data_IF_101956271543
#
_entry.id   IF_101956271543
#
_cell.length_a   1.000
_cell.length_b   1.000
_cell.length_c   1.000
_cell.angle_alpha   90.00
_cell.angle_beta   90.00
_cell.angle_gamma   90.00
#
_symmetry.space_group_name_H-M   'P 1'
#
loop_
_entity.id
_entity.type
_entity.pdbx_description
1 polymer ?
#
# COMPACT_ATOMS: atom_id res chain seq x y z
N UNK A 1 -12.94 7.64 23.71
CA UNK A 1 -13.11 6.43 23.26
C UNK A 1 -13.33 5.73 22.35
N UNK A 2 -13.10 4.42 21.17
CA UNK A 2 -12.97 4.19 20.63
C UNK A 2 -14.25 4.08 19.60
N UNK A 3 -15.14 3.41 20.52
CA UNK A 3 -16.95 3.82 20.27
C UNK A 3 -17.61 5.19 19.85
N UNK A 4 -17.09 6.37 20.48
CA UNK A 4 -17.02 7.70 20.00
C UNK A 4 -16.77 8.55 18.61
N UNK A 5 -17.86 8.78 18.19
CA UNK A 5 -17.60 9.63 16.84
C UNK A 5 -16.61 10.80 16.72
N UNK A 6 -16.12 11.41 17.92
CA UNK A 6 -15.08 11.93 18.06
C UNK A 6 -13.88 11.42 17.76
N UNK A 7 -13.54 10.33 17.33
CA UNK A 7 -12.19 9.44 17.77
C UNK A 7 -12.35 9.04 15.84
N UNK A 8 -13.29 9.35 14.95
CA UNK A 8 -13.71 9.05 13.80
C UNK A 8 -13.16 10.77 13.16
N UNK A 9 -13.42 11.55 13.43
CA UNK A 9 -13.39 12.94 12.71
C UNK A 9 -12.53 12.85 11.40
N UNK A 10 -11.09 12.39 12.14
CA UNK A 10 -9.47 12.85 10.98
C UNK A 10 -9.84 11.72 10.31
N UNK A 11 -10.19 10.44 10.38
CA UNK A 11 -9.80 9.12 9.95
C UNK A 11 -10.60 9.12 8.36
N UNK A 12 -9.84 8.98 7.46
CA UNK A 12 -9.52 8.50 5.80
C UNK A 12 -10.98 7.41 5.96
N UNK A 13 -12.21 8.01 5.28
CA UNK A 13 -13.42 7.36 4.94
C UNK A 13 -12.92 6.62 3.32
N UNK A 14 -12.84 4.93 3.64
CA UNK A 14 -12.91 3.80 3.05
C UNK A 14 -14.10 3.07 2.10
N UNK A 15 -14.29 2.67 0.86
CA UNK A 15 -15.49 2.68 0.26
C UNK A 15 -15.58 1.14 -0.14
N UNK A 16 -16.41 0.30 -0.14
CA UNK A 16 -16.72 -0.68 -1.00
C UNK A 16 -17.25 -0.61 -2.01
N UNK A 17 -17.33 -1.19 -3.61
CA UNK A 17 -17.73 -0.39 -4.40
C UNK A 17 -18.28 -1.65 -5.22
N UNK A 18 -17.52 -2.64 -5.18
CA UNK A 18 -17.56 -3.77 -6.07
C UNK A 18 -17.69 -5.07 -5.06
N UNK A 19 -18.48 -5.83 -5.88
CA UNK A 19 -18.67 -7.77 -5.05
C UNK A 19 -17.71 -8.43 -5.89
N UNK A 20 -17.41 -9.61 -5.37
CA UNK A 20 -16.45 -10.38 -5.82
C UNK A 20 -16.28 -11.01 -7.56
N UNK A 21 -17.41 -10.47 -7.53
CA UNK A 21 -17.51 -10.75 -9.13
C UNK A 21 -17.08 -8.95 -10.70
N UNK A 22 -16.63 -8.64 -9.59
CA UNK A 22 -16.32 -7.04 -9.73
C UNK A 22 -17.65 -6.39 -10.63
N UNK A 23 -18.83 -6.46 -10.15
CA UNK A 23 -19.96 -5.48 -10.12
C UNK A 23 -20.33 -4.64 -9.26
N UNK A 24 -21.03 -3.60 -9.34
CA UNK A 24 -21.00 -2.57 -8.50
C UNK A 24 -22.05 -3.29 -7.44
N UNK A 25 -21.33 -3.18 -6.37
CA UNK A 25 -22.26 -3.29 -4.64
C UNK A 25 -23.63 -3.14 -4.48
N UNK A 26 -24.31 -3.89 -4.52
CA UNK A 26 -25.57 -3.12 -4.59
C UNK A 26 -26.14 -2.23 -3.41
N UNK A 27 -25.15 -2.07 -2.26
CA UNK A 27 -25.74 -1.44 -0.88
C UNK A 27 -24.31 -1.15 -0.29
N UNK A 28 -24.24 0.14 -0.58
CA UNK A 28 -22.78 0.64 -0.42
C UNK A 28 -22.28 0.38 0.96
N UNK A 29 -21.15 0.28 1.23
CA UNK A 29 -20.59 0.11 2.91
C UNK A 29 -19.34 0.97 2.62
N UNK A 30 -19.33 2.18 3.89
CA UNK A 30 -18.25 2.68 4.15
C UNK A 30 -17.40 2.02 5.41
N UNK A 31 -16.23 2.09 5.27
CA UNK A 31 -15.16 2.06 6.85
C UNK A 31 -14.42 2.76 7.06
N UNK A 32 -13.52 3.43 8.26
CA UNK A 32 -12.57 4.18 8.17
C UNK A 32 -12.10 3.01 9.59
N UNK A 33 -10.50 3.48 9.59
CA UNK A 33 -9.55 2.56 10.08
C UNK A 33 -8.50 3.40 11.47
N UNK A 34 -8.45 3.26 12.25
CA UNK A 34 -7.29 3.96 13.16
C UNK A 34 -6.51 2.94 14.16
N UNK A 35 -5.99 3.50 14.80
CA UNK A 35 -4.76 2.73 15.65
C UNK A 35 -4.12 3.22 16.56
N UNK A 36 -3.70 2.99 17.85
CA UNK A 36 -2.91 3.01 18.54
C UNK A 36 -1.65 1.90 18.72
N UNK A 37 -0.87 2.43 20.11
CA UNK A 37 0.01 0.95 20.30
C UNK A 37 -0.42 -0.10 20.76
N UNK A 38 -1.57 0.09 21.16
CA UNK A 38 -2.67 -1.25 22.18
C UNK A 38 -3.69 -2.02 20.40
N UNK A 39 -4.40 -1.04 20.53
CA UNK A 39 -5.50 -1.66 19.88
C UNK A 39 -5.39 -0.96 18.05
N UNK A 40 -6.27 -2.12 17.02
CA UNK A 40 -6.21 -1.85 16.26
C UNK A 40 -7.94 -1.56 15.80
N UNK A 41 -8.36 -0.15 15.71
CA UNK A 41 -9.64 0.37 15.27
C UNK A 41 -10.52 0.01 14.22
N UNK A 42 -11.66 -0.22 13.79
CA UNK A 42 -12.16 -0.55 12.84
C UNK A 42 -13.92 0.71 12.90
N UNK A 43 -14.69 1.32 12.38
CA UNK A 43 -15.54 1.47 12.26
C UNK A 43 -16.32 1.29 10.72
N UNK A 44 -17.34 0.56 10.68
CA UNK A 44 -17.78 0.22 9.17
C UNK A 44 -19.56 0.73 9.39
N UNK A 45 -19.97 1.08 8.56
CA UNK A 45 -21.01 1.60 7.78
C UNK A 45 -21.81 0.66 6.81
N UNK A 46 -22.63 -0.09 7.54
CA UNK A 46 -23.40 -1.14 6.07
C UNK A 46 -24.73 -0.41 5.85
N UNK A 47 -24.66 0.28 5.04
CA UNK A 47 -26.81 0.89 4.16
C UNK A 47 -27.39 -0.17 3.93
N UNK A 48 -28.25 -0.91 4.30
CA UNK A 48 -29.57 -1.26 4.21
C UNK A 48 -30.75 -0.75 4.52
N UNK A 49 -31.21 -0.46 3.08
CA UNK A 49 -32.86 -0.21 2.99
C UNK A 49 -33.59 -1.84 3.69
N UNK A 50 -33.39 -2.58 4.00
CA UNK A 50 -34.03 -3.33 4.20
C UNK A 50 -33.64 -3.62 5.43
N UNK A 51 -33.52 -3.13 6.50
CA UNK A 51 -32.91 -3.37 7.99
C UNK A 51 -34.28 -3.92 8.67
N UNK A 52 -35.24 -4.41 8.68
CA UNK A 52 -36.09 -5.44 9.13
C UNK A 52 -35.94 -6.88 9.34
N UNK A 53 -35.56 -7.03 7.89
CA UNK A 53 -34.78 -8.13 6.99
C UNK A 53 -33.77 -8.70 7.63
N UNK A 54 -32.75 -7.88 7.86
CA UNK A 54 -31.45 -8.06 8.84
C UNK A 54 -31.26 -9.87 9.10
N UNK A 55 -30.68 -10.60 8.05
CA UNK A 55 -30.38 -12.29 8.96
C UNK A 55 -29.24 -12.08 10.09
N UNK A 56 -29.84 -12.33 11.31
CA UNK A 56 -28.95 -12.51 12.19
C UNK A 56 -29.56 -13.65 13.24
N UNK A 57 -29.22 -14.87 12.22
CA UNK A 57 -29.66 -16.03 13.72
C UNK A 57 -28.99 -16.50 14.51
N UNK A 58 -27.18 -16.18 13.90
CA UNK A 58 -26.15 -17.00 15.17
C UNK A 58 -26.03 -16.13 15.87
N UNK A 59 -26.20 -16.81 17.42
CA UNK A 59 -26.02 -16.57 18.50
C UNK A 59 -24.85 -16.13 19.39
N UNK A 60 -24.40 -17.77 19.57
CA UNK A 60 -23.20 -18.07 20.12
C UNK A 60 -21.74 -17.64 19.05
N UNK A 61 -20.71 -17.62 19.99
CA UNK A 61 -19.52 -17.09 19.57
C UNK A 61 -18.92 -17.89 19.04
N UNK A 62 -18.16 -18.33 17.66
CA UNK A 62 -17.30 -19.25 17.12
C UNK A 62 -17.56 -20.00 16.69
N UNK A 63 -19.16 -20.16 16.63
CA UNK A 63 -20.08 -20.39 15.79
C UNK A 63 -20.56 -21.29 14.34
N UNK A 64 -19.80 -19.56 13.55
CA UNK A 64 -19.97 -19.38 12.36
C UNK A 64 -20.85 -17.98 12.06
N UNK A 65 -21.59 -17.08 11.34
CA UNK A 65 -22.01 -15.94 11.29
C UNK A 65 -21.73 -15.55 9.68
N UNK A 66 -21.37 -16.42 8.50
CA UNK A 66 -21.03 -16.34 7.52
C UNK A 66 -22.01 -16.04 6.47
N UNK A 67 -23.30 -16.61 7.42
CA UNK A 67 -24.91 -17.24 6.55
C UNK A 67 -25.81 -16.14 7.28
N UNK A 68 -25.18 -14.84 7.63
CA UNK A 68 -25.79 -13.49 8.39
C UNK A 68 -25.73 -12.55 7.85
N UNK A 69 -25.82 -11.14 7.43
CA UNK A 69 -25.17 -10.40 7.26
C UNK A 69 -24.54 -9.82 8.61
N UNK A 70 -23.29 -9.74 7.87
CA UNK A 70 -21.98 -9.75 8.40
C UNK A 70 -20.55 -9.16 7.58
N UNK A 71 -19.85 -8.73 9.00
CA UNK A 71 -18.84 -8.10 8.49
C UNK A 71 -17.24 -8.94 8.49
N UNK A 72 -17.02 -9.79 7.85
CA UNK A 72 -15.45 -10.05 7.77
C UNK A 72 -14.32 -9.52 7.93
N UNK A 73 -13.45 -9.54 8.24
CA UNK A 73 -12.12 -8.74 8.66
C UNK A 73 -10.80 -10.15 8.09
N UNK A 74 -10.34 -9.82 7.61
CA UNK A 74 -8.75 -10.41 7.77
C UNK A 74 -7.62 -9.59 7.75
N UNK A 75 -6.67 -9.95 8.13
CA UNK A 75 -5.46 -9.61 8.69
C UNK A 75 -4.57 -10.96 8.46
N UNK A 76 -3.45 -10.34 7.73
CA UNK A 76 -1.98 -11.08 7.37
C UNK A 76 -1.08 -9.97 7.98
N UNK A 77 -0.36 -9.86 9.52
CA UNK A 77 0.39 -9.06 9.70
C UNK A 77 1.56 -8.98 9.14
N UNK A 78 1.98 -10.33 8.88
CA UNK A 78 3.38 -10.95 8.25
C UNK A 78 3.64 -10.69 6.60
N UNK A 79 2.35 -10.84 5.72
CA UNK A 79 2.33 -10.18 4.53
C UNK A 79 2.73 -11.62 3.29
N UNK A 80 2.98 -12.74 4.65
CA UNK A 80 3.50 -14.33 4.02
C UNK A 80 2.08 -14.92 3.07
N UNK A 81 0.72 -15.09 3.61
CA UNK A 81 0.12 -15.97 3.49
C UNK A 81 0.05 -17.19 4.32
N UNK A 82 1.11 -17.28 5.02
CA UNK A 82 1.25 -18.78 5.62
C UNK A 82 -0.08 -19.05 6.65
N UNK A 83 0.09 -17.47 7.68
CA UNK A 83 -0.75 -17.14 8.56
C UNK A 83 -1.72 -16.23 8.20
N UNK A 84 -3.00 -15.88 8.76
CA UNK A 84 -3.74 -14.88 8.69
C UNK A 84 -4.65 -14.86 10.04
N UNK A 85 -5.74 -14.34 10.28
CA UNK A 85 -6.36 -13.89 11.34
C UNK A 85 -8.19 -13.66 10.82
N UNK A 86 -8.75 -14.16 10.61
CA UNK A 86 -10.33 -14.12 10.08
C UNK A 86 -11.02 -13.84 11.07
N UNK A 87 -12.16 -12.91 11.16
CA UNK A 87 -13.15 -12.65 12.18
C UNK A 87 -14.28 -12.23 11.00
N UNK A 88 -15.68 -13.20 12.22
CA UNK A 88 -16.73 -12.98 10.89
C UNK A 88 -17.61 -12.28 12.34
N UNK A 89 -18.24 -10.87 11.88
CA UNK A 89 -18.83 -10.17 13.17
C UNK A 89 -20.30 -9.68 12.42
N UNK A 90 -21.48 -10.47 13.04
CA UNK A 90 -22.69 -9.83 12.68
C UNK A 90 -23.41 -8.54 13.31
N UNK A 91 -24.24 -8.83 12.07
CA UNK A 91 -25.42 -7.21 12.33
C UNK A 91 -25.68 -7.14 14.10
N UNK A 92 -25.50 -8.57 14.72
CA UNK A 92 -25.96 -8.60 16.38
C UNK A 92 -24.63 -8.58 17.02
N UNK A 93 -23.19 -8.52 16.51
CA UNK A 93 -22.23 -8.31 17.38
C UNK A 93 -22.05 -9.67 17.78
N UNK A 94 -22.40 -10.60 17.40
CA UNK A 94 -21.94 -12.24 17.70
C UNK A 94 -20.23 -12.09 16.71
N UNK A 95 -19.43 -12.49 17.57
CA UNK A 95 -18.37 -12.85 16.68
C UNK A 95 -17.84 -14.28 17.02
N UNK A 96 -17.57 -14.37 15.33
CA UNK A 96 -16.58 -15.67 15.28
C UNK A 96 -15.22 -14.94 14.75
N UNK A 97 -13.88 -16.26 15.51
CA UNK A 97 -12.30 -15.42 15.40
C UNK A 97 -11.50 -17.01 15.17
N UNK A 98 -10.55 -16.54 14.43
CA UNK A 98 -9.97 -18.15 13.99
C UNK A 98 -8.62 -17.45 13.68
N UNK A 99 -8.00 -18.12 14.18
CA UNK A 99 -6.06 -18.42 13.39
C UNK A 99 -6.32 -19.13 12.22
N UNK A 100 -6.24 -18.72 10.49
CA UNK A 100 -5.76 -19.74 9.72
C UNK A 100 -4.62 -19.94 8.96
N UNK A 101 -4.38 -21.41 8.86
CA UNK A 101 -2.63 -21.82 8.17
C UNK A 101 -3.24 -22.49 6.93
N UNK A 102 -3.42 -21.53 5.97
CA UNK A 102 -4.22 -22.17 4.25
C UNK A 102 -2.92 -23.44 4.54
N UNK A 103 -1.71 -23.60 4.15
CA UNK A 103 -1.42 -24.64 3.93
C UNK A 103 -0.91 -25.70 5.49
N UNK A 104 -2.06 -25.54 6.03
CA UNK A 104 -2.22 -27.01 7.27
C UNK A 104 -2.39 -28.11 6.25
N UNK A 105 -2.28 -29.03 6.79
CA UNK A 105 -2.82 -30.56 6.34
C UNK A 105 -4.39 -30.77 7.44
N UNK A 106 -5.41 -30.97 7.04
CA UNK A 106 -6.66 -31.25 7.61
C UNK A 106 -7.33 -29.88 7.97
N UNK A 107 -7.61 -29.52 9.23
CA UNK A 107 -8.39 -28.00 9.45
C UNK A 107 -7.82 -27.50 9.65
N UNK A 108 -7.73 -25.85 8.36
CA UNK A 108 -7.29 -24.66 8.42
C UNK A 108 -7.68 -23.43 9.65
N UNK A 109 -8.34 -24.06 10.15
CA UNK A 109 -8.88 -22.51 11.11
C UNK A 109 -8.52 -23.06 12.78
N UNK A 110 -7.99 -22.57 13.44
CA UNK A 110 -8.04 -23.15 14.65
C UNK A 110 -8.49 -21.83 15.19
N UNK A 111 -10.23 -22.62 15.54
CA UNK A 111 -11.20 -21.31 16.36
C UNK A 111 -11.35 -21.50 17.93
N UNK A 112 -9.96 -21.90 18.27
CA UNK A 112 -9.78 -22.24 19.93
C UNK A 112 -9.38 -20.81 20.24
N UNK A 113 -8.50 -20.23 18.97
CA UNK A 113 -7.56 -18.67 19.32
C UNK A 113 -8.66 -17.70 19.78
N UNK A 114 -8.72 -17.44 20.52
CA UNK A 114 -9.59 -15.94 20.64
C UNK A 114 -8.83 -14.82 20.78
N UNK A 115 -9.26 -13.57 20.03
CA UNK A 115 -8.84 -12.48 19.89
C UNK A 115 -9.02 -11.25 20.41
N UNK A 116 -9.69 -11.72 21.70
CA UNK A 116 -10.22 -10.42 22.46
C UNK A 116 -10.67 -9.18 22.13
N UNK A 117 -11.36 -9.30 21.00
CA UNK A 117 -11.70 -7.98 19.62
C UNK A 117 -13.14 -7.69 20.72
N UNK A 118 -13.14 -5.92 21.07
CA UNK A 118 -14.64 -5.76 21.74
C UNK A 118 -15.30 -5.27 20.55
N UNK A 119 -16.50 -5.63 20.17
CA UNK A 119 -17.09 -5.20 19.45
C UNK A 119 -18.88 -4.11 20.03
N UNK A 120 -18.90 -3.50 19.13
CA UNK A 120 -20.36 -2.73 19.49
C UNK A 120 -20.68 -2.86 18.18
N UNK A 121 -22.07 -3.55 17.93
CA UNK A 121 -23.18 -3.27 16.94
C UNK A 121 -24.41 -2.15 17.32
N UNK A 122 -24.96 -1.35 16.09
CA UNK A 122 -25.94 -0.68 16.53
C UNK A 122 -26.84 -1.13 15.21
N UNK A 123 -27.74 -1.22 14.62
CA UNK A 123 -28.72 -1.35 13.72
C UNK A 123 -30.25 0.18 13.82
N UNK A 124 -29.71 0.66 12.62
CA UNK A 124 -30.57 2.33 12.50
C UNK A 124 -31.68 1.51 11.59
N UNK A 125 -32.17 2.48 11.15
CA UNK A 125 -33.33 2.84 10.39
C UNK A 125 -33.00 2.37 9.04
N UNK A 126 -31.94 3.06 8.59
CA UNK A 126 -31.33 3.04 6.80
C UNK A 126 -29.94 1.98 7.15
N UNK A 127 -29.35 1.60 7.75
CA UNK A 127 -28.07 1.13 8.07
C UNK A 127 -27.77 0.12 9.61
N UNK A 128 -27.04 -0.33 9.01
CA UNK A 128 -25.98 -1.10 10.75
C UNK A 128 -24.68 -0.58 10.84
N UNK A 129 -24.47 -0.42 11.65
CA UNK A 129 -22.85 -0.35 12.32
C UNK A 129 -21.99 -1.22 13.07
N UNK A 130 -20.96 -1.51 12.46
CA UNK A 130 -19.72 -2.32 13.36
C UNK A 130 -18.69 -1.04 13.98
N UNK A 131 -18.57 -1.16 15.29
CA UNK A 131 -17.39 -0.64 15.57
C UNK A 131 -17.08 -1.60 16.67
N UNK A 132 -15.31 -2.05 16.29
CA UNK A 132 -14.25 -2.60 16.95
C UNK A 132 -13.04 -2.43 17.24
N UNK A 133 -12.64 -2.52 18.39
CA UNK A 133 -10.90 -2.87 18.88
C UNK A 133 -10.34 -3.91 18.69
N UNK A 134 -9.78 -4.18 18.25
CA UNK A 134 -8.90 -5.76 18.24
C UNK A 134 -7.50 -5.54 18.69
N UNK A 135 -7.13 -6.24 19.98
CA UNK A 135 -5.75 -5.53 20.83
C UNK A 135 -4.72 -6.48 19.71
N UNK A 136 -3.65 -5.31 19.39
CA UNK A 136 -2.95 -5.65 18.11
C UNK A 136 -1.80 -6.96 19.12
N UNK A 137 -1.54 -7.16 19.89
CA UNK A 137 -1.14 -7.95 20.47
C UNK A 137 -1.17 -9.51 20.33
N UNK A 138 -2.84 -9.38 20.34
CA UNK A 138 -3.06 -11.01 19.46
C UNK A 138 -2.67 -11.32 18.48
N UNK A 139 -2.24 -10.31 17.44
CA UNK A 139 -2.10 -10.35 16.25
C UNK A 139 -0.11 -10.58 15.80
N UNK A 140 0.18 -11.34 14.80
CA UNK A 140 1.55 -10.90 14.08
C UNK A 140 2.15 -11.45 15.14
N UNK A 141 2.26 -12.88 15.81
CA UNK A 141 2.97 -13.50 16.35
C UNK A 141 3.38 -12.83 17.65
N UNK A 142 3.10 -11.75 18.47
CA UNK A 142 3.43 -10.51 19.10
C UNK A 142 4.37 -9.83 18.41
N UNK A 143 4.55 -9.55 16.77
CA UNK A 143 5.28 -8.16 16.28
C UNK A 143 4.62 -7.59 16.48
N UNK A 144 4.53 -6.16 16.85
CA UNK A 144 3.91 -4.84 17.12
C UNK A 144 3.71 -3.96 15.83
N UNK A 145 3.29 -3.42 15.21
CA UNK A 145 3.23 -2.20 13.87
C UNK A 145 3.95 -0.91 14.55
N UNK A 146 5.05 -0.58 13.62
CA UNK A 146 5.27 0.59 14.05
C UNK A 146 4.60 1.78 12.98
N UNK A 147 5.30 3.14 12.79
CA UNK A 147 4.80 4.14 12.08
C UNK A 147 5.40 3.63 10.49
N UNK A 148 4.69 3.42 9.46
CA UNK A 148 4.95 2.90 8.01
C UNK A 148 5.36 1.67 7.99
N UNK A 149 4.54 1.05 9.01
CA UNK A 149 4.19 -0.54 8.88
C UNK A 149 3.21 -0.73 8.20
N UNK A 150 3.21 -2.14 7.28
CA UNK A 150 2.43 -2.28 6.44
C UNK A 150 2.00 -3.84 6.65
N UNK A 151 0.72 -3.72 6.49
CA UNK A 151 -0.09 -4.99 6.67
C UNK A 151 -1.01 -5.50 5.55
N UNK A 152 -1.23 -7.07 5.26
CA UNK A 152 -2.31 -7.29 4.72
C UNK A 152 -3.69 -7.17 4.84
N UNK A 153 -4.58 -6.35 4.78
CA UNK A 153 -5.90 -6.28 5.19
C UNK A 153 -7.16 -6.64 4.35
N UNK A 154 -8.38 -7.01 4.68
CA UNK A 154 -9.20 -6.79 4.14
C UNK A 154 -10.36 -6.86 4.98
N UNK A 155 -11.88 -5.79 4.39
CA UNK A 155 -12.88 -5.52 4.99
C UNK A 155 -13.89 -6.48 3.91
N UNK A 156 -14.60 -7.21 4.35
CA UNK A 156 -15.56 -7.59 3.53
C UNK A 156 -17.48 -8.07 4.04
N UNK A 157 -18.35 -7.75 3.19
CA UNK A 157 -19.16 -7.53 3.58
C UNK A 157 -20.26 -8.81 3.07
N UNK A 158 -20.83 -9.72 4.29
CA UNK A 158 -21.85 -10.55 3.94
C UNK A 158 -23.06 -9.53 3.63
N UNK A 159 -23.98 -9.92 2.91
CA UNK A 159 -25.22 -9.72 2.91
C UNK A 159 -26.51 -10.57 2.42
N UNK A 160 -27.18 -10.84 3.60
CA UNK A 160 -28.10 -12.42 3.50
C UNK A 160 -29.55 -11.40 3.86
N UNK A 161 -29.50 -10.31 3.56
CA UNK A 161 -30.84 -9.64 3.76
C UNK A 161 -31.63 -9.90 3.23
N UNK A 162 -31.42 -10.05 1.47
CA UNK A 162 -32.45 -10.89 0.56
C UNK A 162 -32.09 -12.08 0.30
N UNK A 163 -32.93 -12.96 0.44
CA UNK A 163 -32.83 -14.30 -0.24
C UNK A 163 -32.37 -15.03 -1.47
N UNK A 164 -31.69 -16.03 -1.68
CA UNK A 164 -30.66 -16.08 -3.46
C UNK A 164 -29.18 -16.35 -3.03
N UNK A 165 -28.82 -15.66 -4.32
CA UNK A 165 -27.52 -15.42 -4.11
C UNK A 165 -27.08 -14.16 -3.07
N UNK A 166 -26.67 -14.24 -2.17
CA UNK A 166 -26.43 -12.60 -1.46
C UNK A 166 -25.30 -12.28 -2.18
N UNK A 167 -24.96 -11.00 -2.58
CA UNK A 167 -24.02 -10.62 -2.75
C UNK A 167 -22.46 -9.72 -1.70
N UNK A 168 -21.93 -10.48 -2.30
CA UNK A 168 -20.51 -10.86 -1.52
C UNK A 168 -19.57 -9.35 -1.80
N UNK A 169 -18.91 -8.65 -1.32
CA UNK A 169 -18.12 -7.60 -2.09
C UNK A 169 -17.04 -7.17 -0.40
N UNK A 170 -16.47 -6.76 -1.04
CA UNK A 170 -14.57 -6.28 -0.36
C UNK A 170 -14.25 -5.40 -0.77
N UNK A 171 -13.49 -4.93 0.39
CA UNK A 171 -12.57 -3.85 -0.26
C UNK A 171 -11.33 -4.22 -0.74
N UNK A 172 -10.65 -5.12 -1.28
CA UNK A 172 -9.75 -5.73 -1.66
C UNK A 172 -10.67 -6.84 -2.36
N UNK A 173 -11.38 -6.92 -3.71
CA UNK A 173 -11.89 -8.27 -4.45
C UNK A 173 -11.20 -9.48 -4.13
N UNK A 174 -11.57 -10.53 -4.12
CA UNK A 174 -10.78 -11.44 -3.82
C UNK A 174 -12.20 -12.77 -4.68
N UNK A 175 -11.74 -12.93 -6.56
CA UNK A 175 -12.79 -13.57 -7.32
C UNK A 175 -13.32 -15.14 -6.47
N UNK A 176 -12.43 -15.76 -5.90
CA UNK A 176 -13.02 -17.25 -5.64
C UNK A 176 -13.56 -16.97 -4.25
N UNK A 177 -13.65 -15.88 -3.53
CA UNK A 177 -14.02 -15.87 -2.04
C UNK A 177 -13.05 -15.41 -1.18
N UNK A 178 -13.72 -14.83 -0.20
CA UNK A 178 -13.04 -14.21 1.01
C UNK A 178 -11.46 -14.68 1.24
N UNK A 179 -11.54 -15.62 1.17
CA UNK A 179 -10.17 -16.39 1.79
C UNK A 179 -8.97 -16.94 0.56
N UNK A 180 -8.52 -15.33 0.33
CA UNK A 180 -7.37 -15.43 -0.42
C UNK A 180 -6.57 -14.52 -0.04
N UNK A 181 -5.43 -14.67 1.39
CA UNK A 181 -4.68 -13.59 1.56
C UNK A 181 -3.31 -12.92 0.49
N UNK A 182 -3.43 -13.70 -0.63
CA UNK A 182 -2.52 -12.84 -1.56
C UNK A 182 -3.34 -11.67 -2.00
N UNK A 183 -4.60 -11.42 -2.27
CA UNK A 183 -5.79 -11.01 -2.42
C UNK A 183 -5.77 -9.63 -1.63
N UNK A 184 -5.23 -10.01 -0.38
CA UNK A 184 -5.68 -8.58 0.58
C UNK A 184 -5.16 -7.75 0.15
N UNK A 185 -5.67 -6.53 0.44
CA UNK A 185 -4.75 -4.78 0.19
C UNK A 185 -4.02 -4.46 1.07
N UNK A 186 -3.40 -3.58 0.56
CA UNK A 186 -2.03 -3.29 2.14
C UNK A 186 -3.17 -2.47 3.08
N UNK A 187 -3.15 -2.20 4.23
CA UNK A 187 -3.29 -0.74 4.99
C UNK A 187 -1.40 -0.71 5.58
N UNK A 188 -1.26 0.61 5.55
CA UNK A 188 -0.18 1.45 6.58
C UNK A 188 -0.25 1.59 7.73
N UNK A 189 0.38 1.59 8.95
CA UNK A 189 0.64 2.42 9.90
C UNK A 189 0.57 3.65 10.56
N UNK A 190 0.22 4.64 10.00
CA UNK A 190 0.26 5.84 9.86
C UNK A 190 0.76 6.54 11.27
N UNK A 191 1.80 7.75 10.97
CA UNK A 191 2.35 8.03 12.49
C UNK A 191 1.27 9.10 12.81
N UNK A 192 1.15 9.59 14.08
CA UNK A 192 0.54 10.85 14.79
C UNK A 192 0.76 11.94 13.72
N UNK A 193 1.71 12.38 13.19
CA UNK A 193 2.70 13.47 12.43
C UNK A 193 2.00 13.55 11.13
N UNK A 194 1.45 11.95 10.90
CA UNK A 194 1.29 11.84 9.38
C UNK A 194 -0.65 12.12 9.23
N UNK A 195 -1.40 12.31 10.13
CA UNK A 195 -2.78 12.41 9.96
C UNK A 195 -3.41 12.14 9.22
N UNK A 196 -2.83 10.91 8.80
CA UNK A 196 -3.94 10.02 7.68
C UNK A 196 -3.50 10.39 6.43
N UNK A 197 -2.42 10.81 6.46
CA UNK A 197 -1.89 11.40 4.77
C UNK A 197 -0.94 10.29 3.73
N UNK A 198 -0.05 10.06 4.78
CA UNK A 198 0.52 8.52 4.53
C UNK A 198 -0.42 7.56 4.11
N UNK A 199 -0.11 7.79 2.75
CA UNK A 199 -0.88 6.31 1.85
C UNK A 199 -0.43 5.12 1.86
N UNK A 200 1.44 5.31 1.51
CA UNK A 200 1.79 4.19 1.47
C UNK A 200 3.39 4.36 1.45
N UNK A 201 4.30 3.35 2.51
CA UNK A 201 5.37 3.36 2.27
C UNK A 201 5.86 2.08 2.07
N UNK A 202 7.21 1.91 1.31
CA UNK A 202 7.80 0.61 1.34
C UNK A 202 8.40 0.15 2.82
N UNK A 203 8.34 -0.76 3.44
CA UNK A 203 8.51 -1.27 4.51
C UNK A 203 9.63 -2.62 4.23
N UNK A 204 10.73 -2.05 4.24
CA UNK A 204 11.51 -3.41 3.88
C UNK A 204 12.15 -4.04 4.80
N UNK A 205 11.88 -3.39 6.50
CA UNK A 205 12.18 -4.25 7.32
C UNK A 205 10.93 -5.72 7.70
N UNK A 206 10.15 -5.56 6.59
CA UNK A 206 8.54 -6.64 7.42
C UNK A 206 9.41 -7.62 6.37
N UNK A 207 8.79 -8.98 7.20
CA UNK A 207 8.76 -10.35 7.06
C UNK A 207 8.50 -10.57 5.81
N UNK A 208 7.48 -9.78 5.02
CA UNK A 208 7.30 -9.53 3.46
C UNK A 208 8.28 -10.46 2.27
N UNK A 209 9.33 -9.56 3.32
CA UNK A 209 10.29 -9.81 1.73
C UNK A 209 11.57 -10.84 2.38
N UNK A 210 11.02 -11.97 3.63
CA UNK A 210 11.28 -13.25 4.04
C UNK A 210 12.25 -12.50 5.53
N UNK A 211 12.78 -13.47 5.64
CA UNK A 211 13.62 -13.42 6.99
C UNK A 211 14.97 -12.62 6.64
N UNK A 212 15.12 -11.69 7.84
CA UNK A 212 15.77 -10.79 8.49
C UNK A 212 17.13 -11.38 8.46
N UNK A 213 17.73 -11.85 7.06
CA UNK A 213 19.18 -12.43 6.18
C UNK A 213 19.66 -11.29 5.92
N UNK A 214 21.33 -11.33 5.44
CA UNK A 214 22.26 -10.34 5.39
C UNK A 214 21.48 -9.78 3.09
N UNK A 215 20.51 -10.86 2.96
CA UNK A 215 19.89 -10.53 1.61
C UNK A 215 18.73 -11.69 1.60
N UNK A 216 17.79 -10.74 0.84
CA UNK A 216 16.54 -11.49 0.56
C UNK A 216 15.65 -10.98 -0.51
N UNK A 217 14.70 -11.52 -1.12
CA UNK A 217 14.24 -10.96 -2.54
C UNK A 217 13.75 -10.07 -2.52
N UNK A 218 13.98 -8.91 -3.29
CA UNK A 218 12.87 -7.68 -3.51
C UNK A 218 11.43 -7.75 -3.52
N UNK A 219 11.15 -8.98 -4.55
CA UNK A 219 9.75 -8.86 -4.50
C UNK A 219 8.68 -9.60 -3.73
N UNK A 220 8.05 -9.09 -2.67
CA UNK A 220 7.55 -9.45 -1.42
C UNK A 220 6.75 -10.83 -1.98
N UNK A 221 6.82 -11.75 -1.14
CA UNK A 221 5.63 -12.68 -1.39
C UNK A 221 4.26 -12.16 -2.17
N UNK A 222 4.03 -13.33 -3.18
CA UNK A 222 2.87 -12.85 -3.75
C UNK A 222 2.08 -11.58 -4.41
N UNK A 223 2.93 -10.52 -5.08
CA UNK A 223 2.43 -8.95 -5.56
C UNK A 223 1.97 -8.22 -3.80
N UNK A 224 2.66 -8.39 -2.71
CA UNK A 224 3.17 -7.59 -1.82
C UNK A 224 3.26 -6.10 -2.10
N UNK A 225 4.92 -6.43 -3.07
CA UNK A 225 5.20 -5.81 -3.94
C UNK A 225 5.79 -5.53 -5.18
N UNK A 226 4.52 -5.38 -6.45
CA UNK A 226 4.53 -5.65 -7.88
C UNK A 226 5.78 -5.76 -8.11
N UNK A 227 6.39 -6.94 -9.49
CA UNK A 227 6.93 -6.24 -10.75
C UNK A 227 5.92 -7.26 -11.51
N UNK A 228 5.00 -6.59 -12.08
CA UNK A 228 3.91 -7.29 -12.99
C UNK A 228 4.11 -8.40 -14.58
N UNK A 229 5.90 -8.17 -14.75
CA UNK A 229 6.06 -8.61 -16.25
C UNK A 229 6.92 -9.96 -15.57
N UNK A 230 7.95 -9.87 -14.50
CA UNK A 230 8.53 -10.61 -14.52
C UNK A 230 8.75 -11.53 -12.90
N UNK A 231 8.37 -11.31 -12.06
CA UNK A 231 8.28 -11.32 -10.85
C UNK A 231 7.96 -13.19 -10.66
N UNK A 232 6.78 -13.67 -11.43
CA UNK A 232 6.32 -14.99 -11.43
C UNK A 232 7.45 -15.74 -12.13
N UNK A 233 8.25 -15.28 -12.88
CA UNK A 233 9.42 -15.72 -13.97
C UNK A 233 10.39 -16.51 -13.43
N UNK A 234 10.75 -15.67 -12.25
CA UNK A 234 12.27 -15.90 -11.53
C UNK A 234 13.21 -15.38 -12.42
N UNK A 235 13.14 -14.80 -13.48
CA UNK A 235 14.76 -14.93 -14.20
C UNK A 235 15.10 -13.57 -13.86
N UNK A 236 15.07 -12.53 -13.14
CA UNK A 236 15.71 -11.62 -12.66
C UNK A 236 15.98 -11.35 -11.01
N UNK A 237 17.23 -11.77 -11.03
CA UNK A 237 17.43 -11.74 -9.13
C UNK A 237 18.85 -10.77 -8.78
N UNK A 238 19.20 -9.41 -9.79
CA UNK A 238 19.75 -8.53 -9.44
C UNK A 238 19.40 -7.67 -8.67
N UNK A 239 18.14 -7.49 -7.93
CA UNK A 239 16.92 -7.26 -6.98
C UNK A 239 16.72 -7.99 -6.28
N UNK A 240 17.65 -7.20 -4.51
CA UNK A 240 17.48 -7.76 -2.80
C UNK A 240 16.88 -6.88 -2.19
N UNK A 241 15.98 -7.53 -1.37
CA UNK A 241 16.62 -6.56 -0.01
C UNK A 241 17.94 -6.56 0.77
N UNK A 242 18.54 -5.78 0.86
CA UNK A 242 19.46 -6.45 2.07
C UNK A 242 19.88 -5.62 3.28
N UNK A 243 20.55 -5.88 4.16
CA UNK A 243 20.94 -5.20 5.81
C UNK A 243 19.82 -6.16 6.99
N UNK A 244 19.60 -5.52 7.59
CA UNK A 244 19.30 -6.08 8.86
C UNK A 244 18.34 -5.40 9.62
N UNK A 245 17.13 -5.37 10.19
CA UNK A 245 16.17 -4.47 11.04
C UNK A 245 16.00 -3.31 9.79
N UNK A 246 15.88 -2.17 10.36
CA UNK A 246 15.79 -0.68 10.30
C UNK A 246 16.47 -0.60 8.61
N UNK A 247 17.80 -1.25 8.72
CA UNK A 247 18.51 -0.97 7.91
C UNK A 247 18.49 -1.67 6.28
N UNK A 248 17.48 -2.61 6.50
CA UNK A 248 16.91 -2.89 5.57
C UNK A 248 16.36 -2.01 4.26
N UNK A 249 17.25 -1.94 3.08
CA UNK A 249 16.81 -1.46 1.82
C UNK A 249 17.38 -2.19 0.77
N UNK A 250 16.68 -1.53 -0.77
CA UNK A 250 16.41 -2.16 -1.58
C UNK A 250 18.11 -1.88 -2.37
N UNK A 251 17.98 -3.07 -2.45
CA UNK A 251 19.64 -3.09 -3.75
C UNK A 251 19.90 -4.41 -5.02
N UNK A 252 20.06 -3.25 -6.17
CA UNK A 252 19.94 -3.73 -7.46
C UNK A 252 21.27 -3.62 -7.88
N UNK A 253 21.67 -4.80 -8.42
CA UNK A 253 23.16 -5.45 -9.18
C UNK A 253 23.23 -5.02 -10.43
N UNK A 254 23.19 -3.86 -11.10
CA UNK A 254 22.59 -3.45 -12.75
C UNK A 254 23.73 -3.88 -13.38
N UNK A 255 24.84 -4.29 -13.24
CA UNK A 255 25.42 -6.01 -14.17
C UNK A 255 24.98 -6.62 -14.31
N UNK A 256 23.93 -7.16 -13.49
CA UNK A 256 23.26 -8.50 -13.72
C UNK A 256 21.75 -8.61 -13.97
N UNK A 257 21.09 -7.53 -13.93
CA UNK A 257 19.97 -6.74 -14.92
C UNK A 257 19.75 -7.55 -15.92
N UNK A 258 18.74 -8.20 -16.48
CA UNK A 258 18.57 -8.15 -17.88
C UNK A 258 18.45 -6.42 -18.52
N UNK A 259 18.89 -6.24 -19.76
CA UNK A 259 18.85 -5.20 -20.97
C UNK A 259 17.22 -4.77 -20.96
N UNK A 260 16.28 -5.39 -20.74
CA UNK A 260 14.73 -5.24 -20.66
C UNK A 260 14.16 -5.46 -19.39
N UNK A 261 14.73 -5.35 -18.40
CA UNK A 261 14.19 -5.26 -16.82
C UNK A 261 13.71 -3.94 -16.78
N UNK A 262 12.79 -3.88 -16.22
CA UNK A 262 11.82 -3.35 -15.80
C UNK A 262 11.34 -2.85 -14.69
N UNK A 263 11.74 -1.95 -13.74
CA UNK A 263 11.76 -0.87 -12.37
C UNK A 263 11.15 -2.01 -11.24
N UNK A 264 11.28 -2.54 -10.13
CA UNK A 264 10.25 -2.65 -9.83
C UNK A 264 8.88 -1.52 -9.57
N UNK A 265 7.74 -1.98 -9.70
CA UNK A 265 6.50 -1.63 -9.96
C UNK A 265 5.52 -1.46 -8.83
N UNK A 266 5.41 -0.66 -8.00
CA UNK A 266 4.32 -0.65 -7.26
C UNK A 266 2.97 -0.14 -7.12
N UNK A 267 2.34 -0.63 -7.47
CA UNK A 267 0.17 0.23 -7.43
C UNK A 267 -0.19 0.46 -6.19
N UNK A 268 -0.18 1.97 -6.43
CA UNK A 268 -0.82 2.57 -5.48
C UNK A 268 -2.27 3.45 -5.62
N UNK A 269 -3.09 3.19 -5.08
CA UNK A 269 -4.53 3.77 -5.28
C UNK A 269 -4.29 5.03 -4.35
N UNK A 270 -4.57 6.28 -4.89
CA UNK A 270 -4.78 7.60 -4.44
C UNK A 270 -5.81 8.57 -4.35
N UNK A 271 -6.30 9.11 -3.67
CA UNK A 271 -7.56 10.16 -3.57
C UNK A 271 -7.33 11.30 -4.66
N UNK A 272 -8.01 11.82 -5.17
CA UNK A 272 -8.14 13.21 -6.19
C UNK A 272 -7.87 14.60 -5.39
N UNK A 273 -6.59 15.28 -5.65
CA UNK A 273 -5.82 16.38 -5.08
C UNK A 273 -4.51 16.43 -4.99
N UNK A 274 -3.84 16.72 -4.08
CA UNK A 274 -2.34 16.99 -4.43
C UNK A 274 -1.14 15.77 -3.46
N UNK A 275 -0.90 14.86 -4.04
CA UNK A 275 0.11 13.86 -3.90
C UNK A 275 1.61 13.56 -3.84
N UNK A 276 2.39 13.51 -3.09
CA UNK A 276 3.66 13.56 -3.13
C UNK A 276 4.11 12.15 -3.20
N UNK A 277 5.32 11.95 -3.91
CA UNK A 277 5.70 10.75 -4.51
C UNK A 277 7.43 10.89 -4.12
N UNK A 278 7.66 10.69 -3.31
CA UNK A 278 9.08 10.19 -2.68
C UNK A 278 10.04 8.78 -2.72
N UNK A 279 11.33 8.94 -3.37
CA UNK A 279 12.10 8.17 -2.92
C UNK A 279 13.86 8.77 -2.87
N UNK A 280 14.43 7.68 -1.92
CA UNK A 280 15.68 7.44 -1.84
C UNK A 280 16.66 6.86 -2.70
N UNK A 281 17.74 7.58 -3.04
CA UNK A 281 18.84 6.58 -4.19
C UNK A 281 20.45 6.77 -3.59
N UNK A 282 21.15 5.27 -3.93
CA UNK A 282 22.39 5.70 -3.80
C UNK A 282 23.13 5.20 -4.65
N UNK A 283 23.66 5.56 -5.66
CA UNK A 283 24.81 4.72 -6.96
C UNK A 283 25.94 4.58 -6.60
N UNK A 284 26.28 3.40 -6.75
CA UNK A 284 27.67 2.43 -6.56
C UNK A 284 28.73 3.76 -8.02
N UNK A 285 28.05 3.71 -9.07
CA UNK A 285 28.88 4.11 -10.22
C UNK A 285 27.79 5.26 -10.87
N UNK A 286 28.69 6.33 -11.29
CA UNK A 286 28.12 7.75 -12.12
C UNK A 286 27.09 7.30 -12.85
N UNK A 287 27.04 5.67 -13.99
CA UNK A 287 26.87 5.21 -15.16
C UNK A 287 24.97 5.13 -14.80
N UNK A 288 25.06 4.85 -13.48
CA UNK A 288 23.52 4.62 -13.21
C UNK A 288 22.81 5.58 -13.40
N UNK A 289 21.40 5.61 -13.41
CA UNK A 289 20.46 6.98 -13.85
C UNK A 289 19.34 6.56 -12.78
N UNK A 290 19.03 6.72 -12.02
CA UNK A 290 18.37 6.23 -10.24
C UNK A 290 16.96 7.48 -11.06
N UNK A 291 15.90 6.98 -11.23
CA UNK A 291 14.75 7.03 -11.70
C UNK A 291 13.53 6.66 -10.90
N UNK A 292 12.37 7.89 -10.97
CA UNK A 292 11.58 7.81 -10.25
C UNK A 292 10.68 8.11 -11.62
N UNK A 293 9.80 7.30 -11.74
CA UNK A 293 8.51 7.41 -12.64
C UNK A 293 7.12 6.98 -11.76
N UNK A 294 6.20 7.43 -12.81
CA UNK A 294 4.47 7.34 -12.42
C UNK A 294 4.32 7.27 -13.38
N UNK A 295 3.18 5.95 -13.53
CA UNK A 295 2.38 5.98 -14.81
C UNK A 295 0.57 5.64 -14.18
N UNK A 296 -0.20 6.21 -15.25
CA UNK A 296 -1.78 5.81 -14.75
C UNK A 296 -1.68 3.99 -15.26
N UNK A 297 -2.85 3.52 -14.90
CA UNK A 297 -3.08 2.33 -15.17
C UNK A 297 -3.82 1.67 -16.59
N UNK A 298 -3.43 2.28 -17.35
CA UNK A 298 -3.32 2.59 -18.84
C UNK A 298 -1.93 2.48 -19.28
N UNK A 299 -0.99 2.54 -18.40
CA UNK A 299 0.45 2.86 -18.98
C UNK A 299 0.97 3.86 -19.51
N UNK A 300 -0.25 5.20 -19.38
CA UNK A 300 0.22 6.43 -19.08
C UNK A 300 1.24 7.16 -18.44
N UNK A 301 2.37 7.75 -18.76
CA UNK A 301 3.21 8.16 -17.79
C UNK A 301 2.96 9.83 -17.28
N UNK A 302 2.70 9.54 -16.11
CA UNK A 302 2.58 11.09 -15.28
C UNK A 302 3.48 11.84 -15.01
N UNK A 303 4.53 11.09 -14.89
CA UNK A 303 5.69 12.07 -14.74
C UNK A 303 6.96 11.39 -14.57
N UNK A 304 7.86 11.97 -14.57
CA UNK A 304 9.19 11.23 -14.37
C UNK A 304 10.82 11.71 -14.79
N UNK A 305 10.79 11.39 -13.17
CA UNK A 305 12.43 12.43 -13.50
C UNK A 305 13.68 11.17 -12.69
N UNK A 306 14.99 11.50 -13.45
CA UNK A 306 15.80 11.12 -12.86
C UNK A 306 17.30 11.74 -12.79
N UNK A 307 18.64 11.26 -12.36
CA UNK A 307 19.82 11.81 -12.19
C UNK A 307 20.17 11.41 -13.75
N UNK A 308 20.98 12.51 -14.38
CA UNK A 308 22.07 11.56 -15.56
C UNK A 308 23.09 10.90 -15.42
N UNK A 309 22.84 9.80 -15.91
CA UNK A 309 23.91 9.00 -16.42
C UNK A 309 25.29 9.85 -16.38
N UNK A 310 26.83 9.98 -15.91
CA UNK A 310 27.67 10.34 -15.47
C UNK A 310 27.85 11.94 -15.38
N UNK A 311 26.89 12.19 -15.13
CA UNK A 311 26.65 13.69 -13.97
C UNK A 311 26.47 13.65 -12.93
N UNK A 312 26.71 14.07 -11.34
CA UNK A 312 26.71 14.11 -10.21
C UNK A 312 25.76 15.26 -9.87
N UNK A 313 25.63 16.15 -10.71
CA UNK A 313 25.36 17.59 -10.04
C UNK A 313 23.84 17.80 -11.14
N UNK A 314 23.43 16.58 -12.23
CA UNK A 314 22.32 16.64 -13.01
C UNK A 314 21.45 16.26 -13.13
N UNK A 315 19.68 16.65 -12.78
CA UNK A 315 18.93 16.15 -12.44
C UNK A 315 17.84 16.71 -13.87
N UNK A 316 16.92 15.72 -14.76
CA UNK A 316 16.65 15.62 -15.31
C UNK A 316 15.10 15.39 -15.28
N UNK A 317 13.46 16.46 -15.54
CA UNK A 317 12.33 15.73 -15.69
C UNK A 317 12.06 15.76 -16.98
N UNK A 318 11.14 15.03 -17.34
CA UNK A 318 11.00 14.50 -18.72
C UNK A 318 9.50 15.34 -19.51
N UNK A 319 9.09 15.78 -20.10
CA UNK A 319 8.07 16.59 -20.48
C UNK A 319 7.52 15.60 -21.97
N UNK A 320 6.21 16.32 -22.24
CA UNK A 320 5.56 15.13 -23.83
C UNK A 320 6.85 15.44 -24.89
N UNK A 321 7.31 16.86 -25.22
CA UNK A 321 8.01 16.65 -26.61
C UNK A 321 9.63 17.25 -25.53
N UNK A 322 9.80 17.51 -24.58
CA UNK A 322 10.83 17.92 -23.90
C UNK A 322 11.72 17.09 -22.79
N UNK A 323 12.58 18.08 -22.63
CA UNK A 323 13.22 17.56 -21.06
C UNK A 323 13.88 18.55 -20.48
N UNK A 324 13.41 18.89 -19.45
CA UNK A 324 13.93 20.29 -18.47
C UNK A 324 15.05 19.61 -17.76
N UNK A 325 16.29 20.30 -18.08
CA UNK A 325 17.52 19.77 -16.92
C UNK A 325 17.65 21.09 -15.88
N UNK A 326 18.26 20.65 -14.63
CA UNK A 326 18.40 21.15 -13.92
C UNK A 326 19.57 20.95 -12.90
N UNK A 327 20.80 21.59 -13.39
CA UNK A 327 22.26 21.48 -12.58
C UNK A 327 22.78 22.49 -11.81
N UNK A 328 23.37 22.04 -11.23
CA UNK A 328 24.42 23.20 -10.33
C UNK A 328 24.67 24.55 -10.85
N UNK A 329 24.80 24.70 -11.82
CA UNK A 329 25.31 25.88 -12.70
C UNK A 329 24.09 27.13 -12.37
N UNK A 330 22.98 26.49 -12.32
CA UNK A 330 21.66 27.19 -11.99
C UNK A 330 20.76 26.87 -11.17
N UNK A 331 20.78 25.80 -10.46
CA UNK A 331 20.35 25.55 -9.28
C UNK A 331 21.24 25.42 -7.81
N UNK A 332 22.47 25.01 -8.09
CA UNK A 332 23.02 25.22 -6.67
C UNK A 332 22.87 23.91 -6.25
N UNK A 333 22.78 22.76 -7.10
CA UNK A 333 22.63 21.11 -6.94
C UNK A 333 23.56 20.17 -5.87
N UNK A 334 24.66 21.33 -6.44
CA UNK A 334 26.63 20.34 -5.99
C UNK A 334 26.02 19.37 -6.61
N UNK A 335 27.17 18.65 -6.34
CA UNK A 335 27.82 16.96 -6.50
C UNK A 335 26.08 16.02 -5.33
N UNK A 336 25.04 16.49 -6.01
CA UNK A 336 23.60 15.51 -5.46
C UNK A 336 24.15 14.57 -5.21
N UNK A 337 24.04 13.90 -6.70
CA UNK A 337 23.75 12.13 -6.69
C UNK A 337 25.33 11.82 -7.23
N UNK A 338 26.39 12.03 -6.29
CA UNK A 338 27.54 11.61 -6.63
C UNK A 338 27.40 10.38 -5.94
N UNK A 339 28.22 9.03 -6.79
CA UNK A 339 28.41 7.91 -6.07
C UNK A 339 28.88 7.85 -4.92
N UNK A 340 28.00 6.82 -3.97
CA UNK A 340 28.13 6.54 -2.36
C UNK A 340 27.46 7.91 -1.75
N UNK A 341 26.58 8.68 -2.29
CA UNK A 341 25.74 9.75 -1.53
C UNK A 341 24.49 9.24 -1.60
N UNK A 342 24.05 9.46 -0.44
CA UNK A 342 22.23 9.56 -0.47
C UNK A 342 21.62 10.37 -1.35
N UNK A 343 20.70 10.28 -2.35
CA UNK A 343 19.89 11.56 -2.72
C UNK A 343 18.36 11.27 -2.49
N UNK A 344 17.61 12.17 -2.57
CA UNK A 344 16.08 11.85 -2.69
C UNK A 344 15.43 12.67 -4.30
N UNK A 345 14.28 11.73 -4.38
CA UNK A 345 13.73 12.45 -6.10
C UNK A 345 12.54 12.47 -5.57
N UNK A 346 12.00 13.43 -5.83
CA UNK A 346 10.27 14.03 -5.67
C UNK A 346 9.74 14.74 -6.37
N UNK A 347 8.08 13.61 -6.44
CA UNK A 347 7.35 14.34 -7.51
C UNK A 347 6.05 14.86 -7.15
N UNK A 348 5.03 15.91 -6.69
CA UNK A 348 4.21 16.34 -5.86
C UNK A 348 3.35 17.00 -7.58
N UNK A 349 2.11 15.63 -7.51
CA UNK A 349 1.43 15.83 -8.71
C UNK A 349 0.12 16.20 -7.80
N UNK A 350 -0.73 17.18 -9.09
CA UNK A 350 -1.83 17.83 -8.52
C UNK A 350 -2.60 16.87 -10.04
N UNK A 351 -3.55 16.27 -9.12
CA UNK A 351 -4.48 14.93 -9.99
C UNK A 351 -5.68 16.09 -10.76
N UNK A 352 -5.61 16.98 -10.33
CA UNK A 352 -6.92 18.10 -10.66
C UNK A 352 -6.58 18.79 -11.81
N UNK A 353 -5.40 19.59 -11.91
CA UNK A 353 -5.02 20.18 -12.30
C UNK A 353 -4.21 19.26 -13.69
N UNK A 354 -3.53 18.55 -13.29
CA UNK A 354 -2.59 17.48 -14.14
C UNK A 354 -1.57 18.43 -14.32
N UNK A 355 -0.44 18.60 -13.16
CA UNK A 355 0.28 19.03 -13.45
C UNK A 355 1.26 18.32 -12.17
N UNK A 356 2.74 18.99 -12.14
CA UNK A 356 3.66 17.80 -11.39
C UNK A 356 4.70 18.97 -10.67
N UNK A 357 5.03 18.90 -9.48
CA UNK A 357 6.46 19.71 -9.28
C UNK A 357 7.54 18.98 -8.41
N UNK A 358 9.08 18.75 -9.07
CA UNK A 358 9.80 18.40 -8.94
C UNK A 358 10.78 18.45 -7.65
N UNK A 359 11.21 17.81 -6.95
CA UNK A 359 12.46 18.22 -5.81
C UNK A 359 13.51 17.08 -5.62
N UNK A 360 14.19 17.70 -5.00
CA UNK A 360 15.68 16.92 -4.60
C UNK A 360 15.85 17.00 -3.14
N UNK A 361 16.92 16.67 -2.70
CA UNK A 361 17.44 16.76 -1.59
C UNK A 361 18.59 15.91 -1.23
N UNK A 362 19.88 15.95 -1.08
CA UNK A 362 21.06 15.78 -0.81
C UNK A 362 20.75 15.06 0.65
N UNK A 363 21.25 13.65 0.58
CA UNK A 363 21.18 13.34 2.21
C UNK A 363 19.81 13.12 3.13
N UNK A 364 19.85 13.44 3.98
CA UNK A 364 18.62 13.90 4.97
C UNK A 364 18.50 15.21 5.20
N UNK A 365 18.71 16.22 4.05
CA UNK A 365 18.42 17.97 4.01
C UNK A 365 17.25 18.27 3.94
N UNK A 366 16.99 19.45 3.44
CA UNK A 366 15.49 19.68 3.30
C UNK A 366 15.22 19.77 1.64
N UNK A 367 14.02 19.39 1.20
CA UNK A 367 13.74 19.15 -0.16
C UNK A 367 13.79 20.77 -0.47
N UNK A 368 14.46 20.91 -1.93
CA UNK A 368 14.68 21.66 -2.96
C UNK A 368 13.75 21.81 -3.99
N UNK A 369 13.11 22.89 -4.22
CA UNK A 369 12.24 22.94 -5.54
C UNK A 369 13.05 22.70 -6.73
N UNK A 370 12.93 21.90 -7.89
CA UNK A 370 13.53 21.91 -8.75
C UNK A 370 12.74 23.29 -9.89
N UNK A 371 11.68 23.17 -9.75
CA UNK A 371 10.63 23.95 -10.87
C UNK A 371 9.88 24.91 -9.78
N UNK A 372 10.17 26.30 -10.17
CA UNK A 372 9.02 27.30 -9.69
C UNK A 372 7.36 27.49 -10.03
N UNK A 373 7.30 26.96 -11.74
CA UNK A 373 6.26 26.90 -11.59
C UNK A 373 5.75 25.66 -11.78
N UNK A 374 4.51 25.01 -12.12
CA UNK A 374 4.25 23.49 -12.35
C UNK A 374 4.56 22.87 -13.77
N UNK A 375 5.00 22.16 -13.91
CA UNK A 375 5.03 21.35 -15.69
C UNK A 375 3.96 20.43 -15.46
N UNK A 376 3.63 20.16 -16.93
CA UNK A 376 2.51 19.57 -16.98
C UNK A 376 2.92 18.11 -16.86
N UNK A 377 1.90 17.05 -17.16
CA UNK A 377 1.64 15.86 -16.91
C UNK A 377 2.96 15.20 -18.41
N UNK A 378 3.64 14.25 -17.96
CA UNK A 378 4.56 13.66 -19.50
C UNK A 378 3.62 13.37 -20.73
N UNK A 379 2.35 12.66 -20.34
CA UNK A 379 1.38 12.37 -20.95
C UNK A 379 -0.12 13.11 -20.93
N UNK A 380 -0.52 13.58 -21.36
CA UNK A 380 -1.48 14.74 -21.07
C UNK A 380 -2.83 13.44 -21.05
N UNK A 381 -2.82 13.04 -21.49
CA UNK A 381 -3.76 12.35 -21.59
C UNK A 381 -3.94 11.02 -20.73
N UNK A 382 -3.21 11.00 -19.87
CA UNK A 382 -3.12 10.34 -18.36
C UNK A 382 -3.61 10.19 -17.41
N UNK A 383 -4.94 9.75 -16.76
CA UNK A 383 -5.72 10.17 -16.15
C UNK A 383 -5.89 8.82 -15.18
N UNK A 384 -6.74 9.21 -14.09
CA UNK A 384 -7.78 8.31 -12.67
C UNK A 384 -6.06 8.69 -11.46
N UNK A 385 -6.95 7.61 -10.90
CA UNK A 385 -5.64 7.61 -9.34
C UNK A 385 -5.47 6.29 -8.91
N UNK A 386 -5.27 5.40 -9.94
CA UNK A 386 -4.40 4.09 -9.90
C UNK A 386 -3.18 4.24 -10.28
N UNK A 387 -2.21 4.56 -9.69
CA UNK A 387 -0.86 4.40 -10.35
C UNK A 387 -0.11 3.94 -10.33
N UNK A 388 0.99 3.27 -11.31
CA UNK A 388 2.35 2.82 -11.23
C UNK A 388 3.12 3.41 -10.86
N UNK A 389 3.90 3.09 -10.13
CA UNK A 389 5.29 3.83 -9.20
C UNK A 389 6.69 2.96 -9.90
N UNK A 390 7.35 3.44 -10.68
CA UNK A 390 8.63 2.36 -11.04
C UNK A 390 9.74 3.22 -10.65
N UNK A 391 10.76 2.45 -9.81
CA UNK A 391 11.96 3.12 -9.18
C UNK A 391 12.99 2.41 -9.23
N UNK A 392 14.56 3.21 -10.10
CA UNK A 392 15.53 2.31 -10.17
C UNK A 392 16.20 2.95 -11.77
N UNK A 393 17.00 1.84 -12.08
CA UNK A 393 17.64 2.20 -13.31
C UNK A 393 17.56 1.24 -14.04
N UNK A 394 18.04 1.75 -15.40
CA UNK A 394 18.38 0.39 -16.58
C UNK A 394 20.06 0.02 -16.84
N UNK A 395 20.16 -0.82 -17.13
CA UNK A 395 21.37 -1.05 -17.47
C UNK A 395 21.64 -0.39 -18.60
N UNK A 396 22.96 0.84 -18.59
CA UNK A 396 23.04 1.21 -19.63
C UNK A 396 24.46 0.83 -20.55
N UNK A 397 25.43 0.30 -19.56
CA UNK A 397 26.97 -0.14 -19.61
C UNK A 397 27.13 -1.08 -18.69
N UNK A 398 28.01 -1.53 -18.88
CA UNK A 398 28.82 -2.51 -17.26
C UNK A 398 29.91 -1.91 -17.28
N UNK A 399 29.97 -1.53 -16.08
CA UNK A 399 31.32 -0.89 -15.11
C UNK A 399 31.17 -1.44 -13.73
N UNK A 400 32.24 -1.23 -12.81
CA UNK A 400 33.01 -1.69 -11.32
C UNK A 400 31.67 -0.49 -10.63
N UNK A 401 30.77 -1.07 -9.79
CA UNK A 401 30.43 -0.80 -8.52
C UNK A 401 28.89 -0.67 -9.03
N UNK A 402 28.57 -1.05 -10.31
CA UNK A 402 27.31 -0.69 -10.83
C UNK A 402 26.05 -1.06 -10.40
N UNK A 403 25.95 -0.51 -8.81
CA UNK A 403 24.85 -0.70 -8.11
C UNK A 403 23.95 0.39 -7.63
N UNK A 404 22.81 -0.03 -7.66
CA UNK A 404 21.85 1.19 -7.47
C UNK A 404 21.35 0.54 -5.79
N UNK A 405 21.23 1.37 -5.15
CA UNK A 405 20.16 1.18 -3.24
C UNK A 405 19.35 2.32 -3.62
N UNK A 406 18.43 1.75 -3.12
CA UNK A 406 16.72 2.14 -2.59
C UNK A 406 16.13 2.27 -1.39
N UNK A 407 15.62 3.47 -0.70
CA UNK A 407 14.91 3.52 0.32
C UNK A 407 14.02 4.43 0.62
N UNK A 408 13.23 4.65 1.34
CA UNK A 408 12.63 5.71 2.20
C UNK A 408 11.46 6.47 1.04
N UNK A 409 10.84 5.37 0.30
CA UNK A 409 9.82 5.18 -0.42
C UNK A 409 8.57 5.81 -0.01
N UNK A 410 7.57 6.65 -0.64
CA UNK A 410 6.41 7.48 0.53
C UNK A 410 5.54 7.73 -0.78
N UNK A 411 4.18 7.67 -0.72
CA UNK A 411 3.30 8.34 -0.88
C UNK A 411 2.21 8.81 -0.12
N UNK A 412 2.16 10.29 -0.31
CA UNK A 412 1.87 11.34 0.54
C UNK A 412 0.17 12.05 -0.05
N UNK A 413 -0.85 11.80 0.57
CA UNK A 413 -1.70 12.87 0.46
C UNK A 413 -1.90 14.01 0.91
N UNK A 414 -0.86 14.88 -0.07
CA UNK A 414 -0.67 16.47 0.32
C UNK A 414 -2.15 17.00 0.75
N UNK A 415 -2.67 16.73 -0.29
CA UNK A 415 -4.57 17.52 0.01
C UNK A 415 -5.60 16.98 -0.81
N UNK A 416 -6.60 17.08 -0.52
CA UNK A 416 -7.66 16.10 -1.24
C UNK A 416 -8.65 17.00 -1.82
N UNK A 417 -8.88 16.54 -3.50
CA UNK A 417 -9.80 17.57 -3.92
C UNK A 417 -11.30 17.08 -3.37
N UNK A 418 -12.28 18.30 -3.08
CA UNK A 418 -13.50 18.56 -2.60
C UNK A 418 -14.50 17.24 -3.19
#
# INVERSE_FOLDING_TARGET
TWFDDATWTDSPVQRITTTLKNQPAPQKTTFQLAWDEKWFYIKATCDEPLVSALKARTRDRDVGGFSDDSIELFFDPTGQGTTYYQFCITSRGVVYDAKETPGAIGATANINWNSGIKVRTTVGKQAWELRAALPLVRLGGGQHPRPGSTWRFNLCRNRFTQPGHPPFSAWSPTPTGFRNPARFGLVTFNAPTDRGNLIWSCDFSSRAFGDETTTSPLFGHEGWYENTRYSDRGWDRSLTVSGTGAARRAVCDINSTCPSDVLPMHAVRVTPGVVSVEAEFRRGAIKNQPTLSIADANGKMIANMHAWSGRGDLIAVELPEDRRNFGNAIHGLGDLAAPGRWFGLKLVINTVDHTTRAFVRSDRGRWVALNEQPLPYYDPTAMGTTWFLALGTYKHVAVANNVLEIDNIAVRQVSRAP
#
